data_IF_459721276667
#
_entry.id   IF_459721276667
#
_cell.length_a   1.000
_cell.length_b   1.000
_cell.length_c   1.000
_cell.angle_alpha   90.00
_cell.angle_beta   90.00
_cell.angle_gamma   90.00
#
_symmetry.space_group_name_H-M   'P 1'
#
loop_
_entity.id
_entity.type
_entity.pdbx_description
1 polymer ?
#
# COMPACT_ATOMS: atom_id res chain seq x y z
N UNK A 1 24.53 51.35 -36.59
CA UNK A 1 23.09 51.99 -36.23
C UNK A 1 21.82 51.42 -36.98
N UNK A 2 21.83 51.01 -38.19
CA UNK A 2 21.07 50.45 -39.43
C UNK A 2 19.86 48.94 -38.69
N UNK A 3 21.24 48.42 -38.02
CA UNK A 3 20.74 46.80 -38.05
C UNK A 3 19.79 46.95 -37.12
N UNK A 4 20.38 47.76 -35.86
CA UNK A 4 19.28 47.58 -34.69
C UNK A 4 17.84 48.45 -34.93
N UNK A 5 17.56 49.17 -35.77
CA UNK A 5 16.35 49.55 -36.03
C UNK A 5 15.54 48.42 -37.01
N UNK A 6 16.24 48.01 -38.06
CA UNK A 6 15.39 46.81 -38.38
C UNK A 6 14.81 45.62 -37.35
N UNK A 7 15.75 45.26 -36.70
CA UNK A 7 15.68 44.20 -36.04
C UNK A 7 14.21 44.68 -34.67
N UNK A 8 14.35 45.62 -33.70
CA UNK A 8 13.47 46.58 -33.40
C UNK A 8 11.98 46.57 -34.31
N UNK A 9 12.11 46.88 -35.67
CA UNK A 9 10.63 46.76 -36.67
C UNK A 9 10.58 45.57 -36.76
N UNK A 10 11.37 44.34 -36.99
CA UNK A 10 10.58 43.02 -37.48
C UNK A 10 10.38 42.17 -36.18
N UNK A 11 10.92 42.52 -34.78
CA UNK A 11 10.53 41.91 -33.77
C UNK A 11 8.81 43.03 -33.24
N UNK A 12 8.71 43.84 -33.23
CA UNK A 12 7.55 45.00 -33.04
C UNK A 12 6.25 44.46 -33.86
N UNK A 13 6.67 44.60 -35.09
CA UNK A 13 5.60 43.98 -36.00
C UNK A 13 4.96 42.61 -35.74
N UNK A 14 6.31 41.66 -35.27
CA UNK A 14 5.37 40.08 -34.96
C UNK A 14 5.02 39.65 -33.74
N UNK A 15 5.18 40.72 -32.78
CA UNK A 15 5.26 40.71 -31.41
C UNK A 15 3.47 40.72 -31.71
N UNK A 16 2.69 40.78 -31.85
CA UNK A 16 0.89 40.39 -32.07
C UNK A 16 0.71 39.77 -32.50
N UNK A 17 1.48 39.18 -33.29
CA UNK A 17 0.99 37.89 -33.49
C UNK A 17 1.34 36.38 -32.86
N UNK A 18 2.72 36.50 -32.34
CA UNK A 18 3.77 35.82 -31.26
C UNK A 18 2.14 35.97 -29.59
N UNK A 19 1.50 37.63 -29.69
CA UNK A 19 0.85 37.44 -28.25
C UNK A 19 -0.63 36.85 -28.94
N UNK A 20 -1.06 36.45 -29.85
CA UNK A 20 -2.04 35.84 -30.31
C UNK A 20 -2.03 34.60 -30.22
N UNK A 21 -0.65 33.62 -30.73
CA UNK A 21 -0.34 32.77 -30.47
C UNK A 21 -0.23 32.11 -29.08
N UNK A 22 0.40 32.65 -28.18
CA UNK A 22 0.54 32.48 -26.73
C UNK A 22 -0.91 32.55 -26.08
N UNK A 23 -1.88 33.69 -26.55
CA UNK A 23 -3.41 33.38 -25.82
C UNK A 23 -3.85 32.29 -26.24
N UNK A 24 -3.60 31.98 -27.65
CA UNK A 24 -4.44 30.44 -27.74
C UNK A 24 -4.01 30.01 -27.24
N UNK A 25 -2.91 29.23 -27.15
CA UNK A 25 -2.20 28.42 -26.46
C UNK A 25 -2.83 28.25 -24.79
N UNK A 26 -2.80 29.36 -24.02
CA UNK A 26 -3.06 29.65 -22.66
C UNK A 26 -4.60 29.29 -22.53
N UNK A 27 -5.17 29.23 -23.77
CA UNK A 27 -6.81 29.21 -23.72
C UNK A 27 -7.02 27.81 -23.88
N UNK A 28 -6.21 26.77 -25.03
CA UNK A 28 -6.54 25.35 -24.63
C UNK A 28 -5.86 24.86 -23.67
N UNK A 29 -4.51 25.52 -23.15
CA UNK A 29 -4.34 24.80 -21.55
C UNK A 29 -5.57 24.89 -20.70
N UNK A 30 -6.21 26.09 -20.10
CA UNK A 30 -6.75 26.31 -19.90
C UNK A 30 -8.09 25.90 -19.56
N UNK A 31 -8.49 25.30 -21.15
CA UNK A 31 -9.91 24.52 -21.17
C UNK A 31 -9.47 22.88 -21.37
N UNK A 32 -8.48 22.33 -21.72
CA UNK A 32 -7.77 20.95 -20.86
C UNK A 32 -7.60 20.92 -19.68
N UNK A 33 -7.39 21.87 -18.64
CA UNK A 33 -7.13 21.80 -17.56
C UNK A 33 -8.20 22.20 -16.54
N UNK A 34 -9.46 22.88 -17.09
CA UNK A 34 -10.72 22.64 -16.90
C UNK A 34 -11.48 21.09 -16.72
N UNK A 35 -11.15 20.99 -17.69
CA UNK A 35 -12.13 19.35 -18.36
C UNK A 35 -11.72 18.15 -17.19
N UNK A 36 -9.92 18.57 -16.73
CA UNK A 36 -9.83 17.41 -16.05
C UNK A 36 -9.80 18.09 -14.50
N UNK A 37 -10.34 19.30 -14.03
CA UNK A 37 -10.52 19.24 -12.54
C UNK A 37 -12.13 18.96 -13.06
N UNK A 38 -13.28 18.95 -13.73
CA UNK A 38 -14.36 18.78 -13.93
C UNK A 38 -14.56 17.19 -13.60
N UNK A 39 -13.68 16.49 -14.44
CA UNK A 39 -13.52 14.94 -14.15
C UNK A 39 -13.28 14.68 -12.53
N UNK A 40 -12.14 15.09 -12.14
CA UNK A 40 -12.31 15.15 -10.34
C UNK A 40 -13.18 15.38 -10.03
N UNK A 41 -13.94 16.45 -9.95
CA UNK A 41 -15.01 16.54 -8.96
C UNK A 41 -16.20 16.28 -9.44
N UNK A 42 -16.78 15.07 -10.45
CA UNK A 42 -17.56 13.93 -11.01
C UNK A 42 -17.28 12.82 -9.70
N UNK A 43 -16.25 12.98 -10.10
CA UNK A 43 -15.41 11.17 -9.13
C UNK A 43 -15.41 11.15 -7.82
N UNK A 44 -14.81 12.52 -7.47
CA UNK A 44 -15.33 12.93 -5.37
C UNK A 44 -16.67 12.79 -5.50
N UNK A 45 -17.56 13.36 -6.14
CA UNK A 45 -19.34 13.61 -5.88
C UNK A 45 -19.61 11.59 -6.04
N UNK A 46 -18.87 11.07 -7.33
CA UNK A 46 -19.27 10.02 -7.14
C UNK A 46 -18.49 9.05 -6.09
N UNK A 47 -17.46 9.46 -5.49
CA UNK A 47 -17.21 8.36 -4.17
C UNK A 47 -17.79 8.90 -2.97
N UNK A 48 -17.90 10.41 -2.70
CA UNK A 48 -19.03 10.60 -1.33
C UNK A 48 -20.25 9.67 -1.67
N UNK A 49 -21.24 9.91 -2.98
CA UNK A 49 -22.37 9.13 -2.78
C UNK A 49 -22.14 7.68 -2.80
N UNK A 50 -21.49 7.03 -3.19
CA UNK A 50 -20.86 5.63 -3.46
C UNK A 50 -21.56 5.20 -4.48
N UNK A 51 -21.60 5.93 -5.32
CA UNK A 51 -22.07 5.84 -6.94
C UNK A 51 -21.41 4.88 -7.66
N UNK A 52 -19.64 4.91 -6.99
CA UNK A 52 -18.99 4.10 -7.82
C UNK A 52 -18.78 3.08 -7.69
N UNK A 53 -19.48 2.03 -6.94
CA UNK A 53 -19.53 0.86 -6.57
C UNK A 53 -20.79 -0.02 -7.54
N UNK A 54 -21.77 1.21 -8.44
CA UNK A 54 -22.45 0.61 -9.27
C UNK A 54 -21.92 0.66 -10.59
N UNK A 55 -20.49 1.45 -10.91
CA UNK A 55 -20.02 1.74 -12.18
C UNK A 55 -19.35 0.45 -12.49
N UNK A 56 -19.70 0.33 -13.86
CA UNK A 56 -18.03 -0.52 -14.71
C UNK A 56 -16.89 0.29 -14.72
N UNK A 57 -15.80 -0.84 -13.69
CA UNK A 57 -14.33 -0.47 -13.81
C UNK A 57 -13.62 -0.77 -14.81
N UNK A 58 -13.14 0.18 -15.44
CA UNK A 58 -11.96 -0.69 -16.37
C UNK A 58 -10.48 -0.70 -16.21
N UNK A 59 -10.03 -1.06 -17.06
CA UNK A 59 -8.43 -1.65 -16.46
C UNK A 59 -7.54 -0.28 -16.52
N UNK A 60 -7.48 1.02 -17.36
CA UNK A 60 -7.05 1.97 -17.26
C UNK A 60 -7.90 3.26 -16.39
N UNK A 61 -8.74 2.69 -15.81
CA UNK A 61 -9.11 4.24 -15.08
C UNK A 61 -8.74 3.69 -13.04
N UNK A 62 -7.29 3.91 -13.53
CA UNK A 62 -6.28 3.86 -12.16
C UNK A 62 -7.39 4.33 -10.91
N UNK A 63 -7.00 5.43 -10.99
CA UNK A 63 -7.73 6.71 -9.96
C UNK A 63 -8.89 5.69 -9.67
N UNK A 64 -9.95 5.76 -10.17
CA UNK A 64 -11.49 5.00 -10.10
C UNK A 64 -11.39 3.86 -9.64
N UNK A 65 -10.32 3.47 -9.64
CA UNK A 65 -9.79 1.47 -8.84
C UNK A 65 -9.67 1.56 -7.81
N UNK A 66 -8.99 2.87 -7.77
CA UNK A 66 -8.22 3.14 -5.79
C UNK A 66 -9.17 3.58 -5.15
N UNK A 67 -10.50 4.58 -5.59
CA UNK A 67 -11.22 5.02 -5.15
C UNK A 67 -12.39 3.72 -5.13
N UNK A 68 -12.55 3.01 -5.65
CA UNK A 68 -13.51 1.73 -5.38
C UNK A 68 -12.62 0.72 -4.16
N UNK A 69 -11.66 0.88 -4.45
CA UNK A 69 -10.79 -0.40 -3.83
C UNK A 69 -10.91 0.28 -2.00
N UNK A 70 -10.93 1.66 -1.88
CA UNK A 70 -11.05 2.31 -1.00
C UNK A 70 -12.51 1.71 -0.05
N UNK A 71 -13.30 2.28 -1.10
CA UNK A 71 -14.98 1.78 -0.39
C UNK A 71 -15.17 0.63 -0.60
N UNK A 72 -14.86 -0.16 -0.88
CA UNK A 72 -14.74 -1.64 -0.95
C UNK A 72 -13.87 -2.31 0.60
N UNK A 73 -13.03 -1.79 0.75
CA UNK A 73 -12.15 -2.22 1.93
C UNK A 73 -13.19 -1.68 3.39
N UNK A 74 -13.51 -0.92 2.90
CA UNK A 74 -14.30 0.16 3.94
C UNK A 74 -15.59 -0.73 4.16
N UNK A 75 -16.25 -1.16 3.41
CA UNK A 75 -17.23 -2.43 3.27
C UNK A 75 -17.36 -4.05 3.60
N UNK A 76 -16.08 -4.34 4.65
CA UNK A 76 -15.23 -5.37 5.00
C UNK A 76 -15.56 -6.30 3.35
N UNK A 77 -14.88 -5.67 2.45
CA UNK A 77 -14.79 -6.94 0.87
C UNK A 77 -13.34 -6.59 0.62
N UNK A 78 -12.37 -7.41 1.73
CA UNK A 78 -11.15 -7.25 1.05
C UNK A 78 -11.01 -8.40 0.03
N UNK A 79 -11.60 -9.08 -0.94
CA UNK A 79 -11.00 -9.63 -2.30
C UNK A 79 -11.48 -8.41 -3.13
N UNK A 80 -12.81 -8.42 -3.23
CA UNK A 80 -13.26 -7.05 -4.32
C UNK A 80 -11.68 -5.75 -4.26
N UNK A 81 -11.98 -5.09 -3.02
CA UNK A 81 -11.07 -4.43 -2.70
C UNK A 81 -9.90 -4.09 -3.29
N UNK A 82 -9.37 -5.48 -2.98
CA UNK A 82 -7.71 -5.84 -3.66
C UNK A 82 -8.03 -5.97 -4.93
N UNK A 83 -8.82 -6.55 -5.70
CA UNK A 83 -8.84 -6.97 -7.38
C UNK A 83 -8.88 -5.03 -7.68
N UNK A 84 -9.70 -4.37 -7.16
CA UNK A 84 -9.59 -2.32 -7.68
C UNK A 84 -8.42 -1.96 -7.46
N UNK A 85 -7.26 -2.88 -6.06
CA UNK A 85 -5.83 -1.99 -5.92
C UNK A 85 -5.31 -2.39 -6.93
N UNK A 86 -5.17 -3.70 -7.14
CA UNK A 86 -4.36 -4.14 -8.34
C UNK A 86 -4.63 -3.61 -9.58
N UNK A 87 -5.62 -3.18 -10.26
CA UNK A 87 -6.07 -2.09 -11.21
C UNK A 87 -5.13 -1.06 -10.78
N UNK A 88 -5.00 -0.27 -10.11
CA UNK A 88 -4.37 0.92 -9.62
C UNK A 88 -3.30 1.16 -9.19
N UNK A 89 -2.59 -0.37 -9.08
CA UNK A 89 -0.76 -0.85 -8.67
C UNK A 89 -0.56 -0.63 -9.98
N UNK A 90 -0.72 -0.83 -11.71
CA UNK A 90 -0.44 -0.76 -12.79
C UNK A 90 -0.18 0.32 -13.40
N UNK A 91 -0.80 1.58 -12.12
CA UNK A 91 -0.80 2.85 -13.22
C UNK A 91 0.59 4.06 -12.89
N UNK A 92 0.93 3.96 -14.21
CA UNK A 92 2.35 4.67 -14.47
C UNK A 92 2.43 6.34 -13.73
N UNK A 93 1.69 6.29 -12.85
CA UNK A 93 2.22 7.19 -11.76
C UNK A 93 2.72 6.61 -10.36
N UNK A 94 3.99 6.81 -10.01
CA UNK A 94 4.49 6.29 -8.93
C UNK A 94 3.91 6.84 -7.36
N UNK A 95 2.88 7.77 -7.08
CA UNK A 95 2.43 7.77 -6.09
C UNK A 95 1.29 7.39 -5.88
N UNK A 96 0.37 7.10 -6.99
CA UNK A 96 -1.00 6.23 -7.11
C UNK A 96 -0.54 4.56 -6.87
N UNK A 97 0.29 4.36 -7.43
CA UNK A 97 0.85 3.14 -7.35
C UNK A 97 1.23 2.43 -5.58
N UNK A 98 2.11 3.72 -4.92
CA UNK A 98 2.35 3.44 -3.47
C UNK A 98 1.09 3.55 -2.74
N UNK A 99 0.53 4.48 -3.18
CA UNK A 99 -1.04 4.63 -2.55
C UNK A 99 -1.46 2.70 -2.96
N UNK A 100 -1.78 2.54 -3.91
CA UNK A 100 -2.60 1.26 -3.91
C UNK A 100 -1.66 0.18 -3.30
N UNK A 101 -0.68 -0.06 -3.34
CA UNK A 101 0.29 -0.93 -2.72
C UNK A 101 -0.02 -0.63 -1.07
N UNK A 102 0.02 0.41 -1.05
CA UNK A 102 -0.55 0.73 0.64
C UNK A 102 -1.93 -0.06 1.27
N UNK A 103 -2.77 0.40 0.15
CA UNK A 103 -4.13 -0.16 0.10
C UNK A 103 -4.25 -1.75 0.06
N UNK A 104 -3.69 -2.29 -0.34
CA UNK A 104 -3.23 -3.73 -1.07
C UNK A 104 -2.74 -4.83 0.63
N UNK A 105 -1.78 -3.58 1.04
CA UNK A 105 -1.03 -4.06 2.89
C UNK A 105 -2.15 -3.86 3.44
N UNK A 106 -2.93 -2.69 3.71
CA UNK A 106 -3.91 -2.62 4.52
C UNK A 106 -4.69 -3.86 4.30
N UNK A 107 -5.26 -4.27 3.60
CA UNK A 107 -6.49 -5.21 3.28
C UNK A 107 -5.84 -6.41 3.80
N UNK A 108 -4.77 -7.11 3.80
CA UNK A 108 -3.93 -8.04 3.77
C UNK A 108 -3.84 -8.15 5.19
N UNK A 109 -3.07 -7.06 5.86
CA UNK A 109 -3.16 -6.62 7.58
C UNK A 109 -4.27 -6.82 8.17
N UNK A 110 -5.86 -6.08 7.56
CA UNK A 110 -7.26 -6.52 8.68
C UNK A 110 -7.20 -8.09 8.49
N UNK A 111 -6.78 -8.91 6.97
CA UNK A 111 -6.93 -10.13 6.69
C UNK A 111 -6.58 -11.15 7.59
N UNK A 112 -5.05 -10.66 8.54
CA UNK A 112 -4.35 -11.43 8.85
C UNK A 112 -4.59 -11.05 10.87
N UNK A 113 -5.60 -9.84 11.05
CA UNK A 113 -5.91 -9.43 12.18
C UNK A 113 -7.25 -10.72 12.49
N UNK A 114 -8.12 -10.55 11.75
CA UNK A 114 -9.43 -11.37 11.51
C UNK A 114 -8.92 -13.10 11.33
N UNK A 115 -7.93 -13.09 10.90
CA UNK A 115 -7.35 -14.80 10.72
C UNK A 115 -6.62 -15.33 12.12
N UNK A 116 -6.56 -14.53 12.95
CA UNK A 116 -6.05 -14.91 13.88
C UNK A 116 -6.83 -15.27 15.23
N UNK A 117 -7.96 -14.46 14.98
CA UNK A 117 -8.69 -14.96 16.12
C UNK A 117 -9.44 -16.70 16.09
N UNK A 118 -8.63 -17.43 16.65
CA UNK A 118 -8.79 -18.50 16.30
C UNK A 118 -10.06 -19.14 17.16
N UNK A 119 -10.90 -18.98 17.98
CA UNK A 119 -11.77 -19.21 18.98
C UNK A 119 -12.97 -18.68 17.73
N UNK A 120 -12.86 -17.97 16.71
CA UNK A 120 -14.05 -17.57 15.69
C UNK A 120 -13.55 -17.88 14.74
N UNK A 121 -12.55 -19.56 14.81
CA UNK A 121 -12.25 -20.18 13.10
C UNK A 121 -11.28 -19.87 12.43
N UNK A 122 -10.55 -18.77 13.17
CA UNK A 122 -9.18 -18.16 12.22
C UNK A 122 -8.40 -19.38 12.29
N UNK A 123 -7.23 -19.44 11.46
CA UNK A 123 -6.02 -20.36 11.07
C UNK A 123 -4.87 -19.50 11.74
N UNK A 124 -3.85 -19.88 12.76
CA UNK A 124 -3.33 -19.21 12.91
C UNK A 124 -1.79 -19.02 11.32
N UNK A 125 -1.80 -19.95 10.59
CA UNK A 125 -1.47 -19.99 9.36
C UNK A 125 -1.76 -19.15 8.40
N UNK A 126 -2.93 -19.11 8.21
CA UNK A 126 -3.56 -17.94 7.55
C UNK A 126 -3.26 -16.50 7.67
N UNK A 127 -2.99 -16.42 9.13
CA UNK A 127 -2.54 -15.29 9.71
C UNK A 127 -1.13 -15.17 9.16
N UNK A 128 -0.25 -15.66 9.67
CA UNK A 128 1.27 -15.91 8.87
C UNK A 128 1.30 -15.36 7.85
N UNK A 129 0.68 -16.20 7.00
CA UNK A 129 0.39 -16.03 5.13
C UNK A 129 0.31 -14.85 5.23
N UNK A 130 -0.87 -13.86 5.58
CA UNK A 130 -1.43 -12.58 5.52
C UNK A 130 -0.35 -11.75 5.92
N UNK A 131 0.32 -11.98 7.04
CA UNK A 131 0.83 -10.67 7.80
C UNK A 131 1.94 -11.27 6.49
N UNK A 132 2.80 -11.62 5.54
CA UNK A 132 3.79 -11.81 4.93
C UNK A 132 3.54 -10.99 3.58
N UNK A 133 2.10 -11.18 2.91
CA UNK A 133 1.44 -10.51 2.22
C UNK A 133 1.36 -9.28 2.03
N UNK A 134 0.93 -8.51 3.16
CA UNK A 134 0.79 -7.60 3.74
C UNK A 134 2.37 -6.58 4.07
N UNK A 135 3.43 -7.12 4.91
CA UNK A 135 4.84 -6.80 5.13
C UNK A 135 5.74 -6.37 3.79
N UNK A 136 4.84 -7.46 2.49
CA UNK A 136 5.77 -7.22 1.71
C UNK A 136 5.25 -6.02 0.27
N UNK A 137 3.64 -5.66 0.53
CA UNK A 137 3.31 -5.10 0.03
C UNK A 137 3.45 -3.53 0.63
N UNK A 138 3.79 -3.15 2.14
CA UNK A 138 4.17 -2.33 2.53
C UNK A 138 5.73 -1.58 1.98
N UNK A 139 6.55 -2.41 2.38
CA UNK A 139 7.89 -2.75 1.37
C UNK A 139 7.85 -2.19 0.05
N UNK A 140 7.07 -2.69 -0.91
CA UNK A 140 6.74 -2.14 -2.48
C UNK A 140 6.10 -0.60 -2.40
N UNK A 141 5.30 -0.48 -1.12
CA UNK A 141 5.03 0.88 -1.07
C UNK A 141 6.03 1.90 -0.93
N UNK A 142 6.60 1.31 -0.30
CA UNK A 142 8.09 2.15 0.30
C UNK A 142 9.07 2.73 -0.64
N UNK A 143 9.19 0.99 -1.33
CA UNK A 143 10.53 1.46 -2.41
C UNK A 143 9.56 2.42 -3.13
N UNK A 144 8.86 3.09 -3.52
CA UNK A 144 8.33 4.06 -4.88
C UNK A 144 7.89 5.37 -4.11
N UNK A 145 7.73 5.63 -2.57
CA UNK A 145 7.60 6.15 -1.45
C UNK A 145 8.15 6.45 -0.76
N UNK A 146 9.50 6.58 -0.11
CA UNK A 146 10.09 6.38 0.80
C UNK A 146 9.55 6.99 1.99
N UNK A 147 9.33 8.41 1.68
CA UNK A 147 8.47 9.39 2.87
C UNK A 147 7.15 9.31 3.49
N UNK A 148 6.63 8.19 2.72
CA UNK A 148 5.39 7.52 3.25
C UNK A 148 5.12 7.08 4.73
N UNK A 149 4.75 8.07 5.16
CA UNK A 149 4.77 7.41 6.78
C UNK A 149 4.30 6.86 7.59
N UNK A 150 2.76 6.82 6.94
CA UNK A 150 1.94 5.53 7.17
C UNK A 150 2.21 4.10 7.02
N UNK A 151 2.76 3.79 6.01
CA UNK A 151 3.28 2.66 5.43
C UNK A 151 4.50 2.42 6.02
N UNK A 152 4.98 3.11 6.93
CA UNK A 152 6.14 2.67 7.65
C UNK A 152 5.57 2.57 8.80
N UNK A 153 4.66 3.07 9.69
CA UNK A 153 3.86 2.77 11.11
C UNK A 153 3.89 1.75 10.70
N UNK A 154 2.85 1.65 9.75
CA UNK A 154 2.29 -0.30 9.68
C UNK A 154 3.01 -0.88 9.63
N UNK A 155 4.22 -0.91 8.79
CA UNK A 155 4.62 -1.96 8.66
C UNK A 155 5.94 -1.88 10.47
N UNK A 156 6.36 -1.62 10.77
CA UNK A 156 6.76 -1.24 11.89
C UNK A 156 5.85 -2.08 12.66
N UNK A 157 4.59 -1.82 12.78
CA UNK A 157 3.16 -2.29 14.03
C UNK A 157 3.43 -3.97 13.30
N UNK A 158 3.15 -4.06 11.94
CA UNK A 158 3.17 -5.91 11.45
C UNK A 158 4.36 -6.26 11.99
N UNK A 159 5.53 -5.56 12.30
CA UNK A 159 6.63 -6.27 12.51
C UNK A 159 7.03 -6.79 13.70
N UNK A 160 6.22 -6.08 14.85
CA UNK A 160 6.00 -6.41 15.97
C UNK A 160 5.05 -7.65 16.37
N UNK A 161 3.86 -7.39 15.54
CA UNK A 161 3.25 -8.65 15.52
C UNK A 161 3.55 -9.93 14.45
N UNK A 162 4.38 -9.60 13.94
CA UNK A 162 5.16 -10.94 13.20
C UNK A 162 5.29 -11.82 14.24
N UNK A 163 4.77 -13.37 13.55
CA UNK A 163 5.62 -14.62 13.92
C UNK A 163 6.98 -14.95 14.42
N UNK A 164 8.20 -14.46 13.33
CA UNK A 164 9.33 -14.76 12.70
C UNK A 164 10.04 -14.35 14.42
N UNK A 165 9.66 -13.21 15.25
CA UNK A 165 10.13 -13.11 16.43
C UNK A 165 10.14 -14.13 17.08
N UNK A 166 8.75 -14.70 17.31
CA UNK A 166 8.40 -15.67 17.94
C UNK A 166 8.51 -17.29 17.31
N UNK A 167 9.21 -17.41 16.24
CA UNK A 167 9.64 -18.58 15.30
C UNK A 167 10.65 -18.52 15.54
N UNK A 168 12.05 -17.69 15.52
CA UNK A 168 13.30 -17.96 16.03
C UNK A 168 13.24 -18.84 17.02
N UNK A 169 12.44 -18.07 18.18
CA UNK A 169 12.05 -19.38 19.60
C UNK A 169 11.57 -20.70 18.98
N UNK A 170 10.68 -20.78 17.76
CA UNK A 170 10.12 -22.42 17.42
C UNK A 170 11.70 -22.84 16.55
N UNK A 171 11.74 -22.63 15.70
CA UNK A 171 12.94 -23.08 14.89
C UNK A 171 14.09 -23.29 15.43
N UNK A 172 14.70 -22.98 16.54
CA UNK A 172 15.52 -23.24 17.48
C UNK A 172 15.22 -24.63 18.39
N UNK A 173 13.89 -25.04 18.60
CA UNK A 173 13.49 -25.71 19.47
C UNK A 173 13.86 -27.73 17.80
N UNK A 174 14.62 -28.18 17.94
CA UNK A 174 14.50 -29.38 17.08
C UNK A 174 13.33 -30.08 17.20
N UNK A 175 12.08 -29.77 18.06
CA UNK A 175 11.40 -31.05 18.21
C UNK A 175 9.74 -30.58 18.04
N UNK A 176 9.68 -29.21 18.03
CA UNK A 176 8.48 -28.64 17.34
C UNK A 176 7.45 -28.50 18.69
N UNK A 177 7.95 -29.44 20.06
CA UNK A 177 7.03 -28.87 20.92
C UNK A 177 7.25 -27.30 21.91
N UNK A 178 6.14 -27.00 22.00
CA UNK A 178 5.77 -26.03 22.85
C UNK A 178 6.13 -26.45 24.26
N UNK A 179 7.37 -25.68 24.68
CA UNK A 179 7.92 -26.16 26.53
C UNK A 179 6.96 -26.75 27.22
N UNK A 180 6.39 -28.05 27.19
CA UNK A 180 6.63 -28.53 27.97
C UNK A 180 7.57 -29.28 27.76
N UNK A 181 9.30 -28.96 28.27
CA UNK A 181 9.66 -29.88 28.49
C UNK A 181 9.28 -31.70 29.46
N UNK A 182 9.20 -33.10 29.09
CA UNK A 182 8.52 -33.29 29.38
C UNK A 182 9.29 -33.93 31.27
N UNK A 183 10.12 -33.42 30.83
CA UNK A 183 10.84 -33.18 32.60
C UNK A 183 10.35 -32.26 33.16
N UNK A 184 9.63 -31.57 33.21
CA UNK A 184 9.36 -30.40 34.40
C UNK A 184 7.83 -30.64 34.50
N UNK A 185 7.34 -31.83 34.70
CA UNK A 185 5.78 -32.18 35.96
C UNK A 185 6.46 -31.98 37.08
N UNK A 186 5.49 -31.43 37.87
CA UNK A 186 5.86 -30.62 38.82
C UNK A 186 6.45 -30.09 39.95
N UNK A 187 7.45 -29.08 39.24
CA UNK A 187 8.02 -27.38 39.94
C UNK A 187 9.28 -28.03 40.91
N UNK A 188 9.87 -29.37 40.58
CA UNK A 188 11.01 -29.49 40.91
C UNK A 188 12.14 -30.03 39.81
N UNK A 189 13.00 -29.20 39.94
CA UNK A 189 14.04 -29.54 38.80
C UNK A 189 14.69 -30.81 39.17
N UNK A 190 14.38 -31.78 38.36
CA UNK A 190 14.77 -33.35 38.42
C UNK A 190 16.65 -33.04 38.25
N UNK A 191 17.25 -32.67 39.69
CA UNK A 191 18.48 -32.75 39.36
C UNK A 191 19.16 -34.17 38.75
N UNK A 192 19.77 -34.06 37.13
CA UNK A 192 20.14 -35.25 36.71
C UNK A 192 21.65 -35.44 37.28
N UNK A 193 21.63 -36.38 38.13
CA UNK A 193 23.30 -36.77 38.82
C UNK A 193 23.93 -36.79 37.34
N UNK A 194 24.50 -35.97 37.26
CA UNK A 194 25.90 -35.96 36.29
C UNK A 194 26.93 -36.92 36.75
N UNK A 195 26.93 -38.23 36.35
CA UNK A 195 27.95 -39.41 36.62
C UNK A 195 29.38 -38.79 35.77
N UNK A 196 29.93 -38.14 36.01
CA UNK A 196 30.91 -37.25 35.50
C UNK A 196 31.58 -36.32 36.32
N UNK A 197 31.54 -36.10 37.35
CA UNK A 197 31.65 -36.10 38.41
C UNK A 197 32.84 -37.23 39.07
N UNK A 198 34.20 -37.65 38.53
CA UNK A 198 34.62 -38.62 39.24
C UNK A 198 34.67 -37.54 40.87
N UNK A 199 34.56 -38.52 41.72
CA UNK A 199 34.63 -38.53 43.33
C UNK A 199 34.74 -39.47 43.82
N UNK A 200 35.80 -40.08 44.34
CA UNK A 200 36.70 -41.36 44.79
C UNK A 200 34.99 -42.51 45.74
#
# INVERSE_FOLDING_TARGET
>A
MKIRNKLRHKLLGNLPKALLGVTLLCLLASTYFFSLWWKACQLNIAYENKSLLKQTLKNDEYLKAYSVGYLLASQNKPIEAQKAFNIAEVSLNPELRARAKYGIANVHFEGAMAASDVEKGGSHRRAVERVLLAREAYKGALRLKPDMYDARYNLELIDRLSPEKRTEGYENSPDGTIGLQPYQQNGTALMKDNTRRGLP
#
